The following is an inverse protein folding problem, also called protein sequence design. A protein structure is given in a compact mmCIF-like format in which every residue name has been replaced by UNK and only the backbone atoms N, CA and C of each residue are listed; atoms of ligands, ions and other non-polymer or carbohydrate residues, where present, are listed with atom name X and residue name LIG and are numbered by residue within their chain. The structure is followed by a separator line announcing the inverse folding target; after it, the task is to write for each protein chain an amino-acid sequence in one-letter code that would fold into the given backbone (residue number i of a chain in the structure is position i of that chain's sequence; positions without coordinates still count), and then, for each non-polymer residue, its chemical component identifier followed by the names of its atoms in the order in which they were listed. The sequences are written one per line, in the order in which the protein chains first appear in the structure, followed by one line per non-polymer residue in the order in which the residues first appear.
data_IF_088447449364
#
_entry.id   IF_088447449364
#
_cell.length_a   1.000
_cell.length_b   1.000
_cell.length_c   1.000
_cell.angle_alpha   90.00
_cell.angle_beta   90.00
_cell.angle_gamma   90.00
#
_symmetry.space_group_name_H-M   'P 1'
#
loop_
_entity.id
_entity.type
_entity.pdbx_description
1 polymer ?
#
# COMPACT_ATOMS: atom_id res chain seq x y z
N UNK A 1 0.03 39.62 -26.77
CA UNK A 1 -0.09 39.48 -25.74
C UNK A 1 0.32 38.15 -25.01
N UNK A 2 0.97 38.28 -24.44
CA UNK A 2 2.09 37.04 -23.51
C UNK A 2 0.87 36.61 -22.61
N UNK A 3 0.74 35.64 -23.06
CA UNK A 3 -0.40 34.46 -21.80
C UNK A 3 0.52 34.07 -20.18
N UNK A 4 -0.24 34.83 -19.46
CA UNK A 4 0.54 34.90 -17.90
C UNK A 4 0.09 33.16 -17.27
N UNK A 5 1.08 32.67 -17.18
CA UNK A 5 1.08 30.92 -16.46
C UNK A 5 0.70 31.70 -15.13
N UNK A 6 -0.36 32.38 -15.13
CA UNK A 6 -0.76 32.22 -13.59
C UNK A 6 -0.39 30.99 -12.21
N UNK A 7 0.25 30.64 -11.79
CA UNK A 7 0.00 29.69 -10.35
C UNK A 7 -0.20 28.71 -10.72
N UNK A 8 0.30 27.43 -9.76
CA UNK A 8 0.50 27.73 -8.45
C UNK A 8 2.26 26.38 -8.78
N UNK A 9 3.27 26.28 -8.53
CA UNK A 9 3.68 25.21 -8.48
C UNK A 9 3.86 25.02 -6.98
N UNK A 10 2.62 24.04 -6.85
CA UNK A 10 2.86 22.73 -5.07
C UNK A 10 4.40 22.37 -4.87
N UNK A 11 4.53 23.29 -4.35
CA UNK A 11 6.29 22.74 -4.30
C UNK A 11 6.46 21.64 -3.31
N UNK A 12 5.08 20.61 -3.02
CA UNK A 12 5.63 19.49 -2.34
C UNK A 12 6.17 18.97 -2.81
N UNK A 13 7.39 18.07 -1.77
CA UNK A 13 7.82 16.87 -2.45
C UNK A 13 7.07 16.29 -3.28
N UNK A 14 7.20 14.73 -4.24
CA UNK A 14 6.49 13.90 -4.63
C UNK A 14 6.24 12.65 -3.52
N UNK A 15 5.09 13.19 -2.64
CA UNK A 15 4.45 12.34 -1.52
C UNK A 15 3.61 10.72 -2.97
N UNK A 16 3.88 10.13 -2.20
CA UNK A 16 3.84 8.66 -3.08
C UNK A 16 2.46 9.12 -2.69
N UNK A 17 1.86 8.44 -4.42
CA UNK A 17 0.54 9.19 -4.48
C UNK A 17 -0.42 7.47 -4.17
N UNK A 18 -1.09 7.70 -3.10
CA UNK A 18 -2.28 6.60 -2.37
C UNK A 18 -2.81 6.01 -3.18
N UNK A 19 -2.77 4.96 -4.15
CA UNK A 19 -3.37 4.24 -4.91
C UNK A 19 -4.49 3.44 -4.50
N UNK A 20 -5.77 3.27 -5.38
CA UNK A 20 -6.74 2.24 -4.94
C UNK A 20 -5.58 0.41 -4.82
N UNK A 21 -5.99 -0.51 -4.19
CA UNK A 21 -5.48 -1.24 -3.68
C UNK A 21 -4.64 -1.50 -2.60
N UNK A 22 -3.73 -0.03 -3.08
CA UNK A 22 -2.37 -0.32 -1.56
C UNK A 22 -2.68 -0.97 -0.21
N UNK A 23 -1.83 -1.47 0.23
CA UNK A 23 -2.22 -2.00 1.66
C UNK A 23 -1.20 -1.05 2.89
N UNK A 24 -2.24 -1.02 3.53
CA UNK A 24 -1.14 -0.06 4.65
C UNK A 24 -1.25 -0.93 6.07
N UNK A 25 -0.69 -0.56 6.90
CA UNK A 25 -0.95 -1.06 8.46
C UNK A 25 -1.54 0.58 9.40
N UNK A 26 -2.20 -0.07 10.23
CA UNK A 26 -3.28 0.71 11.08
C UNK A 26 -1.89 0.90 12.48
N UNK A 27 -2.46 1.81 13.37
CA UNK A 27 -1.73 1.88 14.10
C UNK A 27 -1.78 0.74 15.82
N UNK A 28 -2.59 -0.58 15.18
CA UNK A 28 -3.17 -1.14 16.04
C UNK A 28 -1.79 -2.64 15.09
N UNK A 29 -1.67 -2.29 14.32
CA UNK A 29 -1.01 -3.17 13.24
C UNK A 29 -2.03 -4.31 12.46
N UNK A 30 -3.26 -3.80 12.00
CA UNK A 30 -3.78 -5.15 11.39
C UNK A 30 -3.84 -3.94 9.93
N UNK A 31 -4.06 -4.90 8.85
CA UNK A 31 -4.05 -4.46 7.62
C UNK A 31 -5.06 -3.58 7.20
N UNK A 32 -4.86 -2.60 6.25
CA UNK A 32 -5.99 -2.35 5.57
C UNK A 32 -6.10 -1.99 4.09
N UNK A 33 -6.89 -2.22 3.09
CA UNK A 33 -6.65 -2.45 1.80
C UNK A 33 -7.44 -0.75 1.53
N UNK A 34 -7.05 0.11 0.70
CA UNK A 34 -7.37 1.51 0.24
C UNK A 34 -8.47 1.02 -1.03
N UNK A 35 -9.72 1.38 -0.86
CA UNK A 35 -10.58 0.67 -2.07
C UNK A 35 -10.98 2.20 -2.80
N UNK A 36 -10.82 3.69 -2.67
CA UNK A 36 -11.09 4.72 -2.97
C UNK A 36 -10.17 5.64 -2.30
N UNK A 37 -9.41 6.55 -3.24
CA UNK A 37 -8.96 7.78 -3.06
C UNK A 37 -9.33 8.67 -3.64
N UNK A 38 -9.95 10.04 -2.96
CA UNK A 38 -10.24 11.02 -3.64
C UNK A 38 -9.00 12.45 -2.93
N UNK A 39 -9.26 13.13 -3.52
CA UNK A 39 -8.19 14.66 -3.27
C UNK A 39 -8.13 14.62 -1.23
N UNK A 40 -9.50 14.94 -0.76
CA UNK A 40 -9.55 15.25 0.60
C UNK A 40 -9.98 13.89 1.46
N UNK A 41 -10.30 13.12 0.70
CA UNK A 41 -10.43 11.60 1.88
C UNK A 41 -9.96 10.45 1.35
N UNK A 42 -9.60 9.31 1.93
CA UNK A 42 -9.09 8.23 1.75
C UNK A 42 -10.09 6.95 2.26
N UNK A 43 -10.81 5.68 1.38
CA UNK A 43 -11.41 5.20 1.38
C UNK A 43 -10.95 3.57 1.85
N UNK A 44 -10.69 2.66 3.05
CA UNK A 44 -10.41 1.56 3.08
C UNK A 44 -11.11 0.64 3.70
N UNK A 45 -10.62 -0.78 3.71
CA UNK A 45 -11.35 -1.85 3.92
C UNK A 45 -10.13 -2.78 4.96
N UNK A 46 -10.83 -2.84 6.21
CA UNK A 46 -10.61 -3.98 7.10
C UNK A 46 -10.77 -5.49 6.87
N UNK A 47 -10.09 -6.51 7.02
CA UNK A 47 -10.00 -7.97 7.00
C UNK A 47 -11.04 -8.27 8.06
N UNK A 48 -12.62 -8.80 7.86
CA UNK A 48 -12.89 -9.11 8.64
C UNK A 48 -14.36 -7.94 8.94
N UNK A 49 -13.98 -7.06 8.14
CA UNK A 49 -15.49 -5.67 8.22
C UNK A 49 -16.09 -5.64 6.92
N UNK A 50 -17.32 -5.70 6.92
CA UNK A 50 -18.52 -5.62 5.62
C UNK A 50 -18.74 -4.17 4.95
N UNK A 51 -18.18 -3.06 5.96
CA UNK A 51 -17.98 -1.85 5.28
C UNK A 51 -16.85 -1.09 5.10
N UNK A 52 -17.11 -0.29 4.31
CA UNK A 52 -15.77 0.71 3.97
C UNK A 52 -15.69 2.07 5.22
N UNK A 53 -14.33 2.08 5.78
CA UNK A 53 -14.11 3.41 6.44
C UNK A 53 -13.72 4.22 5.64
N UNK A 54 -14.12 5.51 5.73
CA UNK A 54 -13.42 7.06 5.65
C UNK A 54 -12.96 8.01 6.61
N UNK A 55 -11.92 8.12 5.80
CA UNK A 55 -10.69 8.93 6.65
C UNK A 55 -10.37 10.44 5.88
N UNK A 56 -9.88 11.32 6.72
CA UNK A 56 -9.09 12.51 5.80
C UNK A 56 -7.86 11.90 4.88
N UNK A 57 -7.10 12.60 4.19
CA UNK A 57 -6.08 11.86 3.41
C UNK A 57 -5.14 12.73 4.82
N UNK A 58 -4.70 13.35 5.26
CA UNK A 58 -3.98 14.12 6.51
C UNK A 58 -3.90 12.74 7.38
N UNK A 59 -5.17 12.43 7.76
CA UNK A 59 -5.32 11.45 8.98
C UNK A 59 -4.82 9.86 7.97
N UNK A 60 -4.98 9.54 7.16
CA UNK A 60 -4.40 8.29 6.87
C UNK A 60 -3.05 8.51 6.52
N UNK A 61 -2.80 9.09 5.84
CA UNK A 61 -0.63 9.25 5.77
C UNK A 61 0.27 9.63 7.41
N UNK A 62 -1.22 10.12 8.02
CA UNK A 62 -0.21 10.08 9.79
C UNK A 62 -0.36 8.85 10.73
N UNK A 63 -1.48 7.98 10.32
CA UNK A 63 -2.16 7.33 11.16
C UNK A 63 -1.33 5.68 10.47
N UNK A 64 -1.60 5.93 8.91
CA UNK A 64 -1.16 4.71 8.47
C UNK A 64 0.24 4.62 7.67
N UNK A 65 0.58 3.72 8.10
CA UNK A 65 2.34 3.10 7.34
C UNK A 65 1.85 2.69 6.49
N UNK A 66 2.53 2.62 5.03
CA UNK A 66 1.92 2.24 3.82
C UNK A 66 2.78 0.41 4.32
N UNK A 67 2.50 -0.57 3.85
CA UNK A 67 3.48 -1.52 3.82
C UNK A 67 3.87 -1.67 2.86
N UNK A 68 5.43 -1.10 3.04
CA UNK A 68 5.93 -1.41 1.79
C UNK A 68 6.29 -2.83 1.30
N UNK A 69 5.82 -3.22 0.38
CA UNK A 69 6.21 -4.58 -0.60
C UNK A 69 7.35 -4.08 -0.51
N UNK A 70 7.82 -5.24 0.18
CA UNK A 70 8.96 -5.85 -0.52
C UNK A 70 9.16 -6.17 -2.01
N UNK A 71 9.42 -4.89 -2.99
CA UNK A 71 10.01 -5.42 -4.49
C UNK A 71 10.94 -6.16 -4.36
N UNK A 72 9.85 -7.18 -4.71
CA UNK A 72 10.44 -8.42 -5.24
C UNK A 72 10.74 -7.87 -6.74
N UNK A 73 11.42 -6.54 -6.73
CA UNK A 73 11.64 -6.10 -8.34
C UNK A 73 12.32 -6.96 -9.11
N UNK A 74 11.55 -8.26 -10.31
CA UNK A 74 12.94 -8.93 -11.01
C UNK A 74 11.28 -9.21 -11.93
N UNK A 75 11.79 -8.66 -13.46
CA UNK A 75 11.16 -8.81 -14.37
C UNK A 75 11.96 -10.49 -14.93
N UNK A 76 13.10 -10.59 -14.43
CA UNK A 76 13.68 -11.82 -14.00
C UNK A 76 12.91 -12.57 -13.10
N UNK A 77 12.03 -13.67 -13.94
CA UNK A 77 11.75 -14.94 -13.65
C UNK A 77 12.38 -15.99 -12.53
N UNK A 78 13.47 -15.82 -12.26
CA UNK A 78 14.63 -16.49 -11.44
C UNK A 78 14.13 -15.99 -9.95
N UNK A 79 13.66 -14.70 -10.00
CA UNK A 79 13.42 -14.39 -8.61
C UNK A 79 12.27 -14.99 -7.71
N UNK A 80 11.25 -15.20 -8.67
CA UNK A 80 9.89 -15.30 -8.10
C UNK A 80 9.58 -16.63 -7.66
N UNK A 81 10.74 -17.48 -8.93
CA UNK A 81 10.15 -19.07 -8.50
C UNK A 81 11.56 -19.93 -7.28
N UNK A 82 12.69 -18.89 -7.23
CA UNK A 82 12.79 -18.89 -6.25
C UNK A 82 12.33 -18.91 -4.72
N UNK A 83 11.74 -17.54 -4.53
CA UNK A 83 10.67 -17.32 -3.45
C UNK A 83 9.85 -18.20 -3.27
N UNK A 84 9.29 -18.53 -4.34
CA UNK A 84 7.72 -19.81 -4.35
C UNK A 84 8.44 -21.25 -3.79
N UNK A 85 9.95 -21.43 -4.07
CA UNK A 85 10.58 -22.55 -3.64
C UNK A 85 10.63 -22.77 -1.83
N UNK A 86 10.99 -21.10 -1.55
CA UNK A 86 11.38 -21.25 -0.49
C UNK A 86 10.01 -20.97 0.57
N UNK A 87 9.10 -20.39 0.28
CA UNK A 87 7.33 -20.78 1.12
C UNK A 87 7.56 -22.13 0.87
N UNK A 88 7.47 -23.21 -0.24
CA UNK A 88 7.15 -24.42 -0.14
C UNK A 88 7.69 -25.04 0.93
N UNK A 89 9.33 -24.58 0.69
CA UNK A 89 9.97 -25.49 1.68
C UNK A 89 9.88 -25.10 3.47
N UNK A 90 9.46 -23.59 3.69
CA UNK A 90 9.05 -23.44 5.03
C UNK A 90 7.55 -24.51 5.23
N UNK A 91 6.73 -23.90 4.31
CA UNK A 91 5.76 -25.09 4.84
C UNK A 91 5.84 -26.53 4.98
N UNK A 92 6.81 -26.96 4.11
CA UNK A 92 7.36 -28.68 4.54
C UNK A 92 8.16 -28.79 5.77
N UNK A 93 8.80 -27.96 6.16
CA UNK A 93 9.73 -28.12 7.44
C UNK A 93 8.56 -27.83 8.42
N UNK A 94 7.45 -26.99 8.42
CA UNK A 94 6.54 -27.14 9.18
C UNK A 94 5.47 -27.70 9.64
N UNK A 95 5.34 -29.00 8.72
CA UNK A 95 4.93 -30.90 8.70
C UNK A 95 5.82 -31.71 8.90
N UNK A 96 6.91 -31.32 8.93
CA UNK A 96 7.94 -32.56 9.51
C UNK A 96 7.71 -32.50 10.90
N UNK A 97 7.44 -31.56 11.66
CA UNK A 97 7.52 -31.71 13.38
C UNK A 97 6.09 -32.26 14.03
N UNK A 98 5.13 -33.04 13.23
CA UNK A 98 4.22 -33.64 13.71
C UNK A 98 4.44 -34.98 13.72
#
# INVERSE_FOLDING_TARGET
MKKKNTGTTASGLPRPEIIKGDIYLDGNGDYVTVTRTDDLFICFVRPGYLSEEMITRIGFETNFTPLKEKKYCGDDSGTIAQHIAELRNQIARGRKGK
#
